data_IF_690542757483
#
_entry.id   IF_690542757483
#
_cell.length_a   1.000
_cell.length_b   1.000
_cell.length_c   1.000
_cell.angle_alpha   90.00
_cell.angle_beta   90.00
_cell.angle_gamma   90.00
#
_symmetry.space_group_name_H-M   'P 1'
#
loop_
_entity.id
_entity.type
_entity.pdbx_description
1 polymer ?
#
# COMPACT_ATOMS: atom_id res chain seq x y z
N UNK A 1 -11.16 0.10 -1.97
CA UNK A 1 -10.81 -0.75 -3.66
C UNK A 1 -9.80 0.07 -4.01
N UNK A 2 -9.00 -0.56 -3.68
CA UNK A 2 -7.73 0.49 -3.80
C UNK A 2 -7.02 -0.92 -5.12
N UNK A 3 -6.35 0.48 -6.30
CA UNK A 3 -5.64 -0.24 -7.43
C UNK A 3 -4.44 -0.03 -7.17
N UNK A 4 -2.99 -0.77 -7.48
CA UNK A 4 -2.01 -0.42 -6.94
C UNK A 4 -0.94 -0.75 -8.02
N UNK A 5 -0.27 -0.01 -9.01
CA UNK A 5 0.73 -0.05 -9.53
C UNK A 5 1.39 -0.68 -9.21
N UNK A 6 2.68 -2.15 -9.54
CA UNK A 6 3.82 -2.11 -8.48
C UNK A 6 4.63 -1.38 -9.54
N UNK A 7 5.87 -1.59 -8.81
CA UNK A 7 7.12 -0.87 -8.98
C UNK A 7 7.65 -1.17 -10.13
N UNK A 8 7.52 -2.42 -10.61
CA UNK A 8 8.26 -2.61 -12.14
C UNK A 8 7.27 -2.31 -13.37
N UNK A 9 5.98 -1.67 -12.86
CA UNK A 9 5.13 -1.63 -13.64
C UNK A 9 4.24 -2.93 -14.85
N UNK A 10 5.07 -3.70 -14.22
CA UNK A 10 4.65 -4.57 -14.71
C UNK A 10 2.91 -5.49 -14.67
N UNK A 11 2.32 -5.15 -13.50
CA UNK A 11 1.45 -5.70 -12.81
C UNK A 11 0.58 -4.32 -12.06
N UNK A 12 -0.76 -4.60 -12.07
CA UNK A 12 -1.73 -3.53 -11.50
C UNK A 12 -2.25 -4.72 -10.19
N UNK A 13 -2.03 -4.62 -9.22
CA UNK A 13 -2.86 -5.68 -8.37
C UNK A 13 -3.94 -4.64 -7.27
N UNK A 14 -5.33 -5.56 -7.45
CA UNK A 14 -6.69 -5.30 -6.01
C UNK A 14 -6.34 -5.36 -5.31
N UNK A 15 -6.00 -3.88 -4.27
CA UNK A 15 -5.55 -4.36 -2.67
C UNK A 15 -6.68 -4.09 -1.97
N UNK A 16 -6.60 -4.58 -1.22
CA UNK A 16 -7.67 -3.72 0.68
C UNK A 16 -6.32 -3.83 1.32
N UNK A 17 -5.37 -4.06 1.62
CA UNK A 17 -4.37 -3.54 2.97
C UNK A 17 -3.38 -3.51 2.01
N UNK A 18 -1.99 -2.43 2.57
CA UNK A 18 -0.86 -1.39 2.42
C UNK A 18 -0.28 -1.84 3.41
N UNK A 19 0.84 -2.66 3.51
CA UNK A 19 1.98 -2.34 5.05
C UNK A 19 3.51 -2.80 4.51
N UNK A 20 4.08 -2.27 5.50
CA UNK A 20 5.50 -2.33 5.17
C UNK A 20 5.97 -3.76 5.80
N UNK A 21 6.74 -4.14 5.21
CA UNK A 21 7.82 -5.32 5.53
C UNK A 21 9.41 -5.06 5.45
N UNK A 22 9.71 -4.51 6.84
CA UNK A 22 11.21 -4.02 6.43
C UNK A 22 11.54 -2.64 5.42
N UNK A 23 11.86 -3.12 4.00
CA UNK A 23 12.44 -1.88 2.75
C UNK A 23 10.84 -2.48 1.95
N UNK A 24 10.56 -3.03 2.15
CA UNK A 24 9.15 -3.60 0.92
C UNK A 24 8.20 -3.18 1.33
N UNK A 25 7.14 -2.31 0.09
CA UNK A 25 6.12 -2.41 0.52
C UNK A 25 4.68 -3.79 -0.41
N UNK A 26 4.00 -4.23 0.80
CA UNK A 26 3.38 -4.89 0.44
C UNK A 26 1.89 -5.09 0.20
N UNK A 27 0.89 -5.45 -0.20
CA UNK A 27 -0.39 -5.67 -0.79
C UNK A 27 -0.81 -6.87 -0.43
N UNK A 28 -2.28 -7.07 0.15
CA UNK A 28 -2.84 -8.23 0.52
C UNK A 28 -4.11 -8.14 -0.81
N UNK A 29 -4.93 -8.98 -1.30
CA UNK A 29 -6.01 -9.06 -2.18
C UNK A 29 -7.14 -9.64 -1.30
N UNK A 30 -8.01 -8.88 -1.88
CA UNK A 30 -9.34 -10.32 -1.48
C UNK A 30 -9.43 -11.40 -1.86
N UNK A 31 -10.09 -12.42 -0.88
CA UNK A 31 -9.54 -13.81 -0.78
C UNK A 31 -10.10 -14.52 -2.32
N UNK A 32 -8.94 -15.53 -2.52
CA UNK A 32 -9.22 -16.62 -3.64
C UNK A 32 -7.81 -15.96 -4.77
N UNK A 33 -7.46 -14.98 -4.81
CA UNK A 33 -5.86 -14.74 -5.99
C UNK A 33 -4.56 -14.40 -5.24
N UNK A 34 -5.21 -14.26 -4.07
CA UNK A 34 -3.38 -13.80 -3.15
C UNK A 34 -3.81 -13.34 -1.94
N UNK A 35 -4.27 -14.19 -0.98
CA UNK A 35 -3.67 -13.97 0.62
C UNK A 35 -2.23 -14.33 1.18
N UNK A 36 -1.33 -14.27 0.23
CA UNK A 36 0.28 -14.13 0.56
C UNK A 36 0.41 -13.05 -0.15
N UNK A 37 0.64 -11.65 0.63
CA UNK A 37 0.65 -10.32 0.07
C UNK A 37 1.76 -10.56 -0.93
N UNK A 38 0.93 -9.48 -2.09
CA UNK A 38 2.03 -9.26 -3.23
C UNK A 38 3.00 -8.27 -2.72
N UNK A 39 4.42 -8.51 -3.59
CA UNK A 39 5.35 -7.10 -3.30
C UNK A 39 4.92 -6.18 -4.35
N UNK A 40 4.70 -5.29 -3.96
CA UNK A 40 4.04 -3.78 -4.76
C UNK A 40 5.36 -2.85 -5.13
N UNK A 41 6.27 -3.16 -4.08
CA UNK A 41 7.60 -2.52 -4.36
C UNK A 41 8.46 -2.25 -3.50
N UNK A 42 10.00 -2.10 -3.47
CA UNK A 42 11.20 -2.42 -2.81
C UNK A 42 12.41 -1.01 -3.18
N UNK A 43 12.73 -0.73 -1.71
CA UNK A 43 13.25 0.53 -1.59
C UNK A 43 14.10 0.11 -0.91
N UNK A 44 15.37 1.18 -0.54
CA UNK A 44 16.56 1.09 -0.18
C UNK A 44 16.96 1.05 0.87
N UNK A 45 15.98 1.65 1.76
CA UNK A 45 15.55 2.23 3.31
C UNK A 45 14.55 1.56 3.84
N UNK A 46 13.96 1.50 4.93
CA UNK A 46 12.80 1.27 5.41
C UNK A 46 11.86 2.90 5.51
N UNK A 47 12.77 3.82 5.60
CA UNK A 47 12.43 5.23 5.90
C UNK A 47 11.79 5.79 4.32
N UNK A 48 12.39 5.35 3.25
CA UNK A 48 11.75 5.17 1.76
C UNK A 48 10.68 4.49 1.95
N UNK A 49 10.36 3.77 2.29
CA UNK A 49 9.16 2.77 1.76
C UNK A 49 7.93 3.37 3.04
N UNK A 50 8.55 3.82 4.03
CA UNK A 50 7.64 4.59 5.20
C UNK A 50 6.42 5.99 4.40
N UNK A 51 7.97 6.84 3.67
CA UNK A 51 7.19 7.82 3.03
C UNK A 51 6.47 7.78 1.76
N UNK A 52 6.81 6.46 1.30
CA UNK A 52 6.21 6.12 -0.19
C UNK A 52 4.59 5.29 0.67
N UNK A 53 4.29 5.11 1.91
CA UNK A 53 3.19 4.33 2.26
C UNK A 53 2.52 5.91 3.02
N UNK A 54 3.19 6.71 2.83
CA UNK A 54 2.19 7.91 3.24
C UNK A 54 1.74 8.54 2.34
N UNK A 55 2.43 8.59 1.54
CA UNK A 55 2.15 9.26 0.00
C UNK A 55 0.57 8.22 -0.41
N UNK A 56 0.85 7.35 -0.34
CA UNK A 56 -0.53 6.63 -0.16
C UNK A 56 -1.42 6.74 -0.05
N UNK A 57 -1.29 6.49 1.67
CA UNK A 57 -2.37 7.50 2.62
C UNK A 57 -2.62 8.67 2.22
N UNK A 58 -2.40 9.35 1.75
CA UNK A 58 -2.32 10.77 0.94
C UNK A 58 -3.34 10.83 0.45
N UNK A 59 -2.89 10.12 -1.01
CA UNK A 59 -3.57 9.72 -2.56
C UNK A 59 -5.11 9.28 -1.69
N UNK A 60 -4.73 8.19 -0.96
CA UNK A 60 -6.39 7.89 -0.58
C UNK A 60 -7.09 9.11 -0.34
N UNK A 61 -6.36 9.63 1.47
CA UNK A 61 -7.51 10.76 1.34
C UNK A 61 -7.88 11.97 0.55
N UNK A 62 -6.87 12.73 -0.29
CA UNK A 62 -7.30 13.30 -1.52
C UNK A 62 -8.81 13.38 -2.00
N UNK A 63 -8.69 11.27 -2.16
CA UNK A 63 -10.18 10.76 -3.00
C UNK A 63 -11.08 10.69 -2.31
N UNK A 64 -11.93 11.54 -3.25
CA UNK A 64 -13.77 11.76 -2.81
C UNK A 64 -14.41 10.54 -2.66
N UNK A 65 -13.95 9.82 -3.15
CA UNK A 65 -14.30 7.73 -3.18
C UNK A 65 -14.09 7.46 -2.08
N UNK A 66 -12.76 7.48 -1.36
CA UNK A 66 -12.37 6.79 -0.16
C UNK A 66 -12.19 7.88 1.00
N UNK A 67 -12.90 7.40 1.75
CA UNK A 67 -12.95 8.16 3.14
C UNK A 67 -11.51 7.60 4.33
N UNK A 68 -10.91 7.90 4.24
CA UNK A 68 -10.02 7.53 5.97
C UNK A 68 -10.67 8.68 7.26
N UNK A 69 -11.57 7.55 8.17
CA UNK A 69 -11.74 8.71 9.00
C UNK A 69 -11.44 8.53 10.03
N UNK A 70 -10.50 7.59 10.06
CA UNK A 70 -9.42 7.87 11.40
C UNK A 70 -8.26 7.51 11.31
N UNK A 71 -7.13 8.15 11.75
CA UNK A 71 -5.62 7.94 11.98
C UNK A 71 -5.42 7.55 13.32
N UNK A 72 -4.62 5.78 13.79
CA UNK A 72 -4.20 6.23 15.23
C UNK A 72 -3.12 7.18 15.18
N UNK A 73 -2.82 7.89 16.80
CA UNK A 73 -1.96 8.42 17.57
C UNK A 73 -0.48 7.56 17.18
N UNK A 74 0.55 8.31 16.77
CA UNK A 74 1.40 7.87 17.28
C UNK A 74 1.43 7.52 19.21
N UNK A 75 2.15 6.51 19.94
CA UNK A 75 2.59 6.83 21.23
C UNK A 75 3.54 7.60 21.63
#
# INVERSE_FOLDING_TARGET
MLWIMAQDKERISQVIEVSISGKKIMGVGSAGLNEWGNLLGKYDSKERAMEVLEDIHRTIANNSQFAITYTMPTD
#
